data_IF_264362785978
#
_entry.id   IF_264362785978
#
_cell.length_a   1.000
_cell.length_b   1.000
_cell.length_c   1.000
_cell.angle_alpha   90.00
_cell.angle_beta   90.00
_cell.angle_gamma   90.00
#
_symmetry.space_group_name_H-M   'P 1'
#
loop_
_entity.id
_entity.type
_entity.pdbx_description
1 polymer ?
#
# COMPACT_ATOMS: atom_id res chain seq x y z
N UNK A 1 12.40 16.00 12.17
CA UNK A 1 12.43 15.18 10.74
C UNK A 1 12.63 16.06 9.71
N UNK A 2 13.48 16.15 8.91
CA UNK A 2 13.55 17.52 7.66
C UNK A 2 13.81 16.10 6.45
N UNK A 3 12.54 16.19 5.48
CA UNK A 3 12.39 15.93 3.87
C UNK A 3 13.33 16.87 2.98
N UNK A 4 14.36 16.87 1.65
CA UNK A 4 14.66 17.32 1.05
C UNK A 4 14.28 17.18 -0.10
N UNK A 5 13.54 17.68 -0.89
CA UNK A 5 12.61 17.30 -2.34
C UNK A 5 14.07 17.86 -3.53
N UNK A 6 14.36 16.56 -4.10
CA UNK A 6 15.39 16.93 -5.23
C UNK A 6 14.55 17.70 -6.62
N UNK A 7 15.10 19.24 -7.10
CA UNK A 7 14.31 19.87 -7.89
C UNK A 7 13.99 19.49 -8.96
N UNK A 8 14.38 18.21 -9.87
CA UNK A 8 14.06 17.57 -10.28
C UNK A 8 13.28 16.97 -10.51
N UNK A 9 12.54 16.27 -9.29
CA UNK A 9 11.11 15.63 -8.39
C UNK A 9 10.17 16.41 -8.47
N UNK A 10 10.88 17.77 -7.98
CA UNK A 10 9.86 18.76 -7.56
C UNK A 10 9.31 19.57 -8.63
N UNK A 11 10.18 19.12 -10.23
CA UNK A 11 9.47 20.02 -11.07
C UNK A 11 8.67 18.91 -12.12
N UNK A 12 9.02 17.78 -12.04
CA UNK A 12 8.69 16.94 -12.51
C UNK A 12 7.15 16.28 -12.38
N UNK A 13 6.94 16.75 -11.23
CA UNK A 13 5.80 16.08 -10.32
C UNK A 13 5.25 17.16 -8.96
N UNK A 14 4.37 18.21 -9.78
CA UNK A 14 4.45 19.47 -8.96
C UNK A 14 3.54 19.11 -8.00
N UNK A 15 2.16 17.93 -8.54
CA UNK A 15 1.32 17.74 -7.60
C UNK A 15 1.52 16.82 -6.38
N UNK A 16 2.88 16.07 -6.31
CA UNK A 16 3.35 15.42 -5.36
C UNK A 16 3.35 15.64 -3.89
N UNK A 17 1.95 15.13 -3.28
CA UNK A 17 1.95 15.68 -1.80
C UNK A 17 2.68 14.20 -0.96
N UNK A 18 3.66 14.87 0.25
CA UNK A 18 4.13 13.83 1.38
C UNK A 18 3.49 14.23 2.62
N UNK A 19 2.90 13.05 3.02
CA UNK A 19 1.98 13.16 4.48
C UNK A 19 2.98 12.49 5.10
N UNK A 20 3.92 13.15 6.41
CA UNK A 20 4.52 12.59 7.26
C UNK A 20 3.42 12.61 8.61
N UNK A 21 3.25 11.30 9.59
CA UNK A 21 3.18 11.17 10.67
C UNK A 21 3.76 10.34 11.40
N UNK A 22 4.12 10.82 12.66
CA UNK A 22 5.09 9.90 13.63
C UNK A 22 4.40 9.47 14.31
N UNK A 23 4.27 8.03 14.96
CA UNK A 23 4.02 7.19 15.68
C UNK A 23 5.12 6.87 17.12
N UNK A 24 4.47 7.41 18.05
CA UNK A 24 5.15 7.14 19.18
C UNK A 24 4.47 6.17 20.25
N UNK A 25 5.17 5.24 21.03
CA UNK A 25 4.25 4.55 22.08
C UNK A 25 4.69 3.35 21.64
N UNK A 26 5.17 2.76 20.72
CA UNK A 26 5.24 1.56 20.27
C UNK A 26 5.70 0.56 20.82
N UNK A 27 4.96 -0.49 21.42
CA UNK A 27 5.48 -1.82 22.08
C UNK A 27 5.83 -2.99 20.86
N UNK A 28 7.15 -2.74 20.25
CA UNK A 28 7.55 -4.48 19.43
C UNK A 28 7.96 -5.20 20.57
N UNK A 29 6.90 -6.01 20.22
CA UNK A 29 6.65 -7.78 20.76
C UNK A 29 7.32 -8.84 19.15
N UNK A 30 7.68 -9.90 19.67
CA UNK A 30 7.64 -10.99 18.48
C UNK A 30 6.42 -11.06 18.04
N UNK A 31 5.19 -11.51 19.11
CA UNK A 31 4.03 -11.62 18.47
C UNK A 31 2.94 -10.52 20.06
N UNK A 32 1.60 -10.90 18.98
CA UNK A 32 0.95 -10.49 20.04
C UNK A 32 -0.37 -10.71 19.67
N UNK A 33 -1.07 -11.69 20.43
CA UNK A 33 -2.47 -12.62 20.13
C UNK A 33 -3.27 -11.83 19.64
N UNK A 34 -3.94 -10.65 20.18
CA UNK A 34 -5.06 -9.91 19.64
C UNK A 34 -4.68 -9.31 18.37
N UNK A 35 -3.46 -8.64 18.01
CA UNK A 35 -3.22 -8.61 16.57
C UNK A 35 -3.19 -9.65 15.79
N UNK A 36 -3.14 -10.76 16.40
CA UNK A 36 -3.00 -12.02 14.98
C UNK A 36 -4.66 -12.34 14.61
N UNK A 37 -5.43 -12.25 16.24
CA UNK A 37 -6.74 -12.47 15.70
C UNK A 37 -7.95 -11.32 15.30
N UNK A 38 -6.84 -10.08 15.10
CA UNK A 38 -7.54 -8.96 14.37
C UNK A 38 -7.38 -9.54 12.59
N UNK A 39 -5.79 -9.23 12.52
CA UNK A 39 -5.39 -9.98 10.83
C UNK A 39 -6.30 -10.62 10.44
N UNK A 40 -6.50 -12.12 10.95
CA UNK A 40 -7.43 -13.22 10.84
C UNK A 40 -8.59 -12.51 10.47
N UNK A 41 -9.67 -11.80 11.17
CA UNK A 41 -10.66 -11.25 11.05
C UNK A 41 -10.73 -10.35 9.80
N UNK A 42 -9.76 -9.69 9.66
CA UNK A 42 -9.53 -8.32 8.20
C UNK A 42 -9.42 -9.55 7.03
N UNK A 43 -8.51 -10.61 6.96
CA UNK A 43 -8.32 -11.57 6.03
C UNK A 43 -9.87 -12.09 5.56
N UNK A 44 -10.38 -12.47 6.64
CA UNK A 44 -11.62 -13.37 6.46
C UNK A 44 -12.75 -12.29 6.09
N UNK A 45 -12.89 -11.05 6.38
CA UNK A 45 -13.53 -9.89 5.62
C UNK A 45 -13.37 -9.74 4.43
N UNK A 46 -11.86 -9.38 4.17
CA UNK A 46 -11.78 -9.11 2.56
C UNK A 46 -11.78 -10.17 1.56
N UNK A 47 -11.44 -11.70 2.28
CA UNK A 47 -11.83 -13.37 0.90
C UNK A 47 -13.47 -12.92 1.38
N UNK A 48 -14.60 -12.61 1.95
CA UNK A 48 -15.93 -12.64 1.74
C UNK A 48 -16.03 -11.49 0.37
N UNK A 49 -15.54 -10.41 0.43
CA UNK A 49 -15.84 -9.24 -0.29
C UNK A 49 -16.03 -9.74 -1.65
N UNK A 50 -14.80 -10.78 -1.85
CA UNK A 50 -14.56 -11.16 -3.30
C UNK A 50 -13.70 -12.13 -3.68
N UNK A 51 -13.26 -12.71 -5.01
CA UNK A 51 -12.41 -13.87 -5.78
C UNK A 51 -11.14 -12.91 -6.25
N UNK A 52 -10.23 -13.48 -6.55
CA UNK A 52 -9.13 -12.98 -6.91
C UNK A 52 -9.29 -12.58 -8.53
N UNK A 53 -10.49 -13.11 -9.00
CA UNK A 53 -11.03 -12.40 -10.77
C UNK A 53 -12.24 -11.17 -10.29
N UNK A 54 -12.63 -11.56 -9.21
CA UNK A 54 -13.82 -10.03 -9.27
C UNK A 54 -12.10 -8.81 -8.85
N UNK A 55 -11.86 -9.00 -7.98
CA UNK A 55 -11.22 -7.93 -7.50
C UNK A 55 -10.14 -7.21 -8.88
N UNK A 56 -9.83 -7.86 -9.57
CA UNK A 56 -9.11 -7.84 -10.59
C UNK A 56 -9.76 -6.51 -11.79
N UNK A 57 -11.20 -6.39 -11.61
CA UNK A 57 -11.74 -5.99 -12.11
C UNK A 57 -12.18 -4.37 -10.96
N UNK A 58 -11.83 -4.24 -10.24
CA UNK A 58 -12.14 -3.28 -8.94
C UNK A 58 -11.57 -2.40 -9.68
N UNK A 59 -11.87 -0.79 -9.35
CA UNK A 59 -11.17 0.31 -10.47
C UNK A 59 -9.93 0.55 -9.77
N UNK A 60 -9.52 0.82 -8.24
CA UNK A 60 -8.15 1.15 -7.72
C UNK A 60 -7.01 0.16 -8.21
N UNK A 61 -7.72 -1.32 -8.24
CA UNK A 61 -6.88 -2.29 -8.13
C UNK A 61 -6.41 -2.13 -9.52
N UNK A 62 -7.01 -1.98 -10.99
CA UNK A 62 -7.03 -1.53 -12.28
C UNK A 62 -6.16 -0.72 -12.04
N UNK A 63 -6.12 0.43 -11.60
CA UNK A 63 -5.50 1.37 -11.80
C UNK A 63 -4.10 1.42 -11.15
N UNK A 64 -3.97 1.03 -10.20
CA UNK A 64 -2.63 0.44 -9.48
C UNK A 64 -1.95 0.01 -10.72
N UNK A 65 -2.06 -1.13 -10.85
CA UNK A 65 -1.97 -2.19 -12.26
C UNK A 65 -1.47 -1.42 -13.48
N UNK A 66 -2.18 -0.72 -13.59
CA UNK A 66 -1.94 0.23 -15.19
C UNK A 66 -0.86 1.05 -14.67
N UNK A 67 -0.56 2.14 -13.53
CA UNK A 67 0.31 2.50 -13.17
C UNK A 67 2.20 1.73 -13.12
N UNK A 68 2.06 0.81 -12.37
CA UNK A 68 2.92 -0.11 -12.35
C UNK A 68 3.68 -0.28 -13.97
N UNK A 69 2.48 -0.83 -15.02
CA UNK A 69 3.22 -0.97 -16.18
C UNK A 69 3.06 -0.17 -16.64
N UNK A 70 2.93 1.24 -16.42
CA UNK A 70 3.46 2.58 -17.36
C UNK A 70 4.97 2.58 -16.71
N UNK A 71 4.95 1.83 -16.11
CA UNK A 71 6.73 2.64 -15.30
C UNK A 71 7.83 1.07 -15.97
N UNK A 72 6.57 0.19 -16.96
CA UNK A 72 7.62 -0.98 -17.19
C UNK A 72 7.51 -2.10 -15.84
N UNK A 73 7.21 -2.02 -14.51
CA UNK A 73 7.26 -3.36 -13.67
C UNK A 73 5.99 -4.11 -13.88
N UNK A 74 6.49 -5.26 -13.42
CA UNK A 74 5.28 -6.07 -13.61
C UNK A 74 4.52 -6.41 -12.20
N UNK A 75 3.61 -5.75 -12.04
CA UNK A 75 3.24 -6.14 -10.69
C UNK A 75 1.94 -6.97 -10.03
N UNK A 76 2.22 -8.10 -10.98
CA UNK A 76 1.54 -9.15 -10.87
C UNK A 76 2.59 -10.57 -10.20
N UNK A 77 3.81 -10.18 -10.20
CA UNK A 77 5.60 -10.85 -10.23
C UNK A 77 5.61 -11.05 -8.25
N UNK A 78 5.45 -12.10 -7.97
CA UNK A 78 5.92 -12.67 -6.93
C UNK A 78 7.19 -11.96 -6.27
N UNK A 79 7.87 -11.33 -5.43
CA UNK A 79 9.15 -11.00 -4.55
C UNK A 79 9.32 -12.19 -3.54
#
# INVERSE_FOLDING_TARGET
MRIDVDEGVARDYPDLELVLRVVDGLEVTRENEELEAHKRRLEEAVRAEGTADTIKEEPRVAAYRKFFWSLGIDPTKTR
#
